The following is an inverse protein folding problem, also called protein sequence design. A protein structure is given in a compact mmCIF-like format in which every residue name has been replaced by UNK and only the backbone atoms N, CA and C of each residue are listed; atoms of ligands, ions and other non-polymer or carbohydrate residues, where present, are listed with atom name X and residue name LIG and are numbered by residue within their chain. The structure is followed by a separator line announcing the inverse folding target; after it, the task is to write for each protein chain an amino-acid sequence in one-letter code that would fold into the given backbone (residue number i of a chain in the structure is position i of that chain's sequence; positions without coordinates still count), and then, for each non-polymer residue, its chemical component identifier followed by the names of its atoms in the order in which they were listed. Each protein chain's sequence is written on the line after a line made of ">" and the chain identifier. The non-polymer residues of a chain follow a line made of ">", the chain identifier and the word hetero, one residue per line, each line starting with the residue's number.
data_IF_437857132073
#
_entry.id   IF_437857132073
#
_cell.length_a   1.000
_cell.length_b   1.000
_cell.length_c   1.000
_cell.angle_alpha   90.00
_cell.angle_beta   90.00
_cell.angle_gamma   90.00
#
_symmetry.space_group_name_H-M   'P 1'
#
loop_
_entity.id
_entity.type
_entity.pdbx_description
1 polymer ?
#
# COMPACT_ATOMS: atom_id res chain seq x y z
N UNK A 1 -14.16 -0.72 1.15
CA UNK A 1 -13.00 -1.28 0.86
C UNK A 1 -12.29 -0.14 0.03
N UNK A 2 -10.96 -0.23 0.21
CA UNK A 2 -10.37 1.24 -1.09
C UNK A 2 -10.45 0.26 -2.28
N UNK A 3 -11.29 1.04 -3.57
CA UNK A 3 -11.10 0.84 -4.56
C UNK A 3 -10.15 0.84 -5.19
N UNK A 4 -9.94 -0.05 -5.81
CA UNK A 4 -8.46 -0.37 -7.13
C UNK A 4 -8.86 0.18 -8.88
N UNK A 5 -8.25 0.63 -9.02
CA UNK A 5 -7.95 1.18 -10.38
C UNK A 5 -6.87 0.84 -11.43
N UNK A 6 -6.72 0.22 -12.63
CA UNK A 6 -5.57 -0.04 -12.81
C UNK A 6 -5.55 0.56 -14.34
N UNK A 7 -4.71 0.93 -15.15
CA UNK A 7 -4.05 1.46 -16.38
C UNK A 7 -3.76 0.18 -16.80
N UNK A 8 -4.56 0.08 -18.35
CA UNK A 8 -4.22 -0.88 -19.54
C UNK A 8 -3.78 -0.34 -20.42
N UNK A 9 -2.85 -0.96 -21.56
CA UNK A 9 -3.01 -0.22 -22.69
C UNK A 9 -1.54 -0.66 -23.32
N UNK A 10 -1.58 -0.97 -24.38
CA UNK A 10 -0.18 -1.07 -24.96
C UNK A 10 1.23 0.04 -24.50
N UNK A 11 2.05 -0.66 -24.98
CA UNK A 11 3.14 0.31 -24.47
C UNK A 11 3.47 2.14 -25.13
N UNK A 12 4.21 2.33 -24.52
CA UNK A 12 3.78 4.26 -24.93
C UNK A 12 2.53 5.05 -25.18
N UNK A 13 1.52 4.42 -24.91
CA UNK A 13 0.07 5.05 -24.65
C UNK A 13 0.31 6.01 -23.72
N UNK A 14 1.23 6.06 -23.03
CA UNK A 14 1.54 7.23 -21.38
C UNK A 14 0.87 7.17 -20.47
N UNK A 15 1.05 5.78 -19.91
CA UNK A 15 0.60 4.91 -19.21
C UNK A 15 0.72 5.94 -17.58
N UNK A 16 1.98 5.40 -18.06
CA UNK A 16 2.76 6.44 -16.41
C UNK A 16 2.51 7.61 -16.57
N UNK A 17 2.38 8.56 -17.36
CA UNK A 17 2.40 10.04 -17.21
C UNK A 17 0.80 10.13 -16.82
N UNK A 18 -0.46 9.49 -17.07
CA UNK A 18 -1.53 9.46 -16.31
C UNK A 18 -1.18 9.23 -14.92
N UNK A 19 -0.90 8.18 -14.93
CA UNK A 19 -0.62 7.90 -13.30
C UNK A 19 0.22 8.37 -12.07
N UNK A 20 0.74 9.70 -12.69
CA UNK A 20 1.89 10.46 -12.01
C UNK A 20 0.77 11.64 -11.91
N UNK A 21 -0.11 12.00 -12.76
CA UNK A 21 -1.12 12.81 -12.98
C UNK A 21 -2.50 12.75 -11.62
N UNK A 22 -2.55 11.69 -11.72
CA UNK A 22 -3.74 11.00 -11.00
C UNK A 22 -3.28 10.98 -9.34
N UNK A 23 -1.83 10.54 -9.30
CA UNK A 23 -1.57 10.06 -8.08
C UNK A 23 -0.74 11.48 -7.59
N UNK A 24 -1.02 12.76 -8.22
CA UNK A 24 -0.45 14.01 -7.83
C UNK A 24 1.12 13.98 -7.55
N UNK A 25 1.83 12.56 -7.89
CA UNK A 25 3.69 12.87 -7.25
C UNK A 25 4.12 13.77 -7.99
N UNK A 26 4.35 14.76 -7.32
CA UNK A 26 5.52 15.74 -8.33
C UNK A 26 6.50 15.23 -7.27
N UNK A 27 7.29 14.30 -8.16
CA UNK A 27 8.70 13.75 -8.19
C UNK A 27 8.72 12.89 -9.19
N UNK A 28 9.28 12.91 -10.48
CA UNK A 28 10.13 11.93 -11.26
C UNK A 28 11.42 12.07 -10.36
N UNK A 29 11.44 10.63 -9.53
CA UNK A 29 13.29 10.35 -8.88
C UNK A 29 14.21 9.95 -10.14
N UNK A 30 13.89 11.36 -11.21
CA UNK A 30 15.16 10.96 -11.49
C UNK A 30 16.24 10.57 -10.79
N UNK A 31 16.53 9.25 -10.52
CA UNK A 31 17.61 9.04 -10.09
C UNK A 31 18.85 8.55 -11.41
N UNK A 32 19.86 9.87 -11.47
CA UNK A 32 20.86 9.58 -12.36
C UNK A 32 21.82 8.61 -12.22
N UNK A 33 20.90 7.55 -11.43
CA UNK A 33 21.75 6.14 -11.61
C UNK A 33 21.44 5.43 -12.64
N UNK A 34 22.21 5.08 -13.81
CA UNK A 34 21.81 4.07 -15.13
C UNK A 34 21.78 2.86 -14.28
N UNK A 35 20.78 2.16 -13.85
CA UNK A 35 20.46 1.20 -13.61
C UNK A 35 19.22 0.61 -12.75
N UNK A 36 18.12 2.05 -12.27
CA UNK A 36 16.89 1.71 -11.65
C UNK A 36 15.65 2.06 -11.82
N UNK A 37 14.58 0.86 -12.13
CA UNK A 37 13.48 1.18 -11.77
C UNK A 37 12.47 0.42 -12.63
N UNK A 38 12.16 -1.07 -13.30
CA UNK A 38 11.75 -1.73 -14.03
C UNK A 38 9.88 -2.15 -12.95
N UNK A 39 10.06 -1.96 -11.92
CA UNK A 39 8.99 -2.00 -11.24
C UNK A 39 7.49 -1.19 -11.34
N UNK A 40 6.42 -1.84 -11.35
CA UNK A 40 5.01 -1.37 -11.47
C UNK A 40 4.79 -0.10 -10.34
N UNK A 41 4.23 0.58 -10.76
CA UNK A 41 3.91 1.92 -10.14
C UNK A 41 2.71 2.22 -9.25
N UNK A 42 2.51 1.99 -7.97
CA UNK A 42 1.28 2.32 -7.26
C UNK A 42 1.04 3.58 -6.26
N UNK A 43 -0.20 4.17 -6.55
CA UNK A 43 -0.24 5.18 -6.18
C UNK A 43 -1.97 5.87 -5.42
N UNK A 44 -1.80 6.56 -4.38
CA UNK A 44 -3.53 6.90 -4.17
C UNK A 44 -3.92 8.28 -5.29
N UNK A 45 -4.88 8.13 -5.33
CA UNK A 45 -5.80 9.16 -5.95
C UNK A 45 -6.72 9.66 -5.06
N UNK A 46 -6.77 10.86 -4.51
CA UNK A 46 -8.31 11.70 -3.98
C UNK A 46 -8.70 12.68 -4.84
N UNK A 47 -10.14 12.11 -5.21
CA UNK A 47 -10.88 13.50 -5.54
C UNK A 47 -12.40 13.45 -5.15
N UNK A 48 -12.55 14.62 -5.08
CA UNK A 48 -13.39 15.31 -4.09
C UNK A 48 -13.79 14.54 -2.54
N UNK A 49 -12.45 14.14 -2.00
CA UNK A 49 -12.41 13.75 -0.88
C UNK A 49 -12.87 12.11 -0.76
N UNK A 50 -12.75 11.83 -2.05
CA UNK A 50 -13.28 9.96 -2.52
C UNK A 50 -11.76 9.26 -2.43
N UNK A 51 -11.16 8.73 -1.92
CA UNK A 51 -10.11 7.91 -1.97
C UNK A 51 -9.93 6.67 -3.02
N UNK A 52 -9.08 6.75 -4.19
CA UNK A 52 -8.91 5.05 -5.21
C UNK A 52 -7.64 4.95 -5.17
N UNK A 53 -6.99 3.61 -5.10
CA UNK A 53 -6.13 3.10 -5.45
C UNK A 53 -6.00 3.15 -6.95
N UNK A 54 -4.27 3.81 -7.44
CA UNK A 54 -4.33 3.60 -8.99
C UNK A 54 -3.24 2.73 -9.34
N UNK A 55 -2.93 1.67 -10.07
CA UNK A 55 -1.57 1.15 -10.71
C UNK A 55 -1.50 1.17 -12.23
N UNK A 56 -0.22 1.14 -12.47
CA UNK A 56 0.28 1.46 -13.59
C UNK A 56 0.58 -0.53 -14.46
N UNK A 57 0.26 -0.90 -14.98
CA UNK A 57 0.06 -2.53 -15.77
C UNK A 57 1.83 -2.28 -16.05
N UNK A 58 2.02 -1.45 -16.84
CA UNK A 58 3.19 -1.29 -17.75
C UNK A 58 4.61 -1.53 -17.72
N UNK A 59 5.23 -2.27 -16.45
CA UNK A 59 6.42 -2.03 -16.49
C UNK A 59 7.61 -3.64 -16.81
N UNK A 60 7.13 -4.63 -18.05
CA UNK A 60 7.58 -5.44 -18.17
C UNK A 60 7.36 -6.15 -19.68
N UNK A 61 8.50 -5.52 -20.07
CA UNK A 61 8.41 -6.17 -21.62
C UNK A 61 10.07 -6.64 -22.25
N UNK A 62 10.11 -7.62 -22.34
CA UNK A 62 11.27 -8.05 -22.69
C UNK A 62 11.18 -7.80 -24.96
N UNK A 63 12.25 -6.58 -24.87
CA UNK A 63 12.05 -7.20 -26.56
C UNK A 63 12.37 -8.20 -27.36
N UNK A 64 11.32 -8.81 -27.57
CA UNK A 64 10.41 -9.43 -28.61
C UNK A 64 9.41 -9.28 -29.19
N UNK A 65 8.50 -9.35 -30.34
CA UNK A 65 7.59 -8.76 -31.04
C UNK A 65 6.72 -10.11 -30.41
N UNK A 66 6.90 -11.33 -30.50
CA UNK A 66 5.87 -12.39 -30.14
C UNK A 66 6.00 -12.77 -28.64
N UNK A 67 6.64 -12.41 -27.64
CA UNK A 67 6.86 -12.06 -26.50
C UNK A 67 5.91 -11.06 -25.76
N UNK A 68 5.88 -9.83 -26.14
CA UNK A 68 5.30 -8.70 -26.13
C UNK A 68 4.05 -8.58 -26.61
N UNK A 69 2.97 -9.90 -27.07
CA UNK A 69 1.16 -9.82 -27.09
C UNK A 69 1.42 -10.61 -25.87
N UNK A 70 1.77 -11.78 -25.19
CA UNK A 70 1.64 -12.44 -24.54
C UNK A 70 1.51 -12.19 -23.06
N UNK A 71 2.68 -10.98 -22.84
CA UNK A 71 2.60 -10.22 -21.58
C UNK A 71 1.50 -9.07 -21.28
N UNK A 72 1.13 -8.66 -22.57
CA UNK A 72 0.05 -7.72 -22.56
C UNK A 72 -0.84 -8.01 -22.31
N UNK A 73 -1.42 -9.37 -22.57
CA UNK A 73 -2.51 -9.91 -22.70
C UNK A 73 -2.30 -10.34 -21.14
N UNK A 74 -1.63 -10.95 -20.36
CA UNK A 74 -1.44 -11.50 -19.22
C UNK A 74 -1.35 -10.50 -18.39
N UNK A 75 -1.53 -9.14 -18.45
CA UNK A 75 -0.96 -7.84 -17.68
C UNK A 75 -2.66 -7.43 -17.67
N UNK A 76 -3.89 -7.47 -18.97
CA UNK A 76 -4.68 -7.17 -18.84
C UNK A 76 -5.45 -8.04 -17.93
N UNK A 77 -5.53 -9.86 -18.42
CA UNK A 77 -6.13 -10.43 -17.70
C UNK A 77 -5.90 -10.37 -16.33
N UNK A 78 -4.66 -10.27 -15.43
CA UNK A 78 -4.46 -9.87 -14.16
C UNK A 78 -5.52 -8.10 -13.58
N UNK A 79 -5.01 -7.56 -14.23
CA UNK A 79 -6.40 -6.00 -13.92
C UNK A 79 -7.56 -6.48 -13.72
N UNK A 80 -8.60 -7.67 -14.86
CA UNK A 80 -9.61 -7.63 -15.23
C UNK A 80 -10.18 -8.34 -13.82
N UNK A 81 -8.89 -9.23 -13.11
CA UNK A 81 -9.21 -10.12 -11.99
C UNK A 81 -8.73 -9.62 -10.52
N UNK A 82 -8.23 -8.09 -10.49
CA UNK A 82 -8.07 -7.51 -9.36
C UNK A 82 -8.80 -6.49 -9.42
N UNK A 83 -8.58 -5.82 -10.09
CA UNK A 83 -9.23 -4.27 -10.64
C UNK A 83 -10.93 -4.34 -10.05
N UNK A 84 -11.61 -2.88 -9.71
CA UNK A 84 -12.69 -2.60 -9.44
C UNK A 84 -13.06 -2.09 -10.38
N UNK A 85 -12.10 -1.12 -11.44
CA UNK A 85 -12.86 -0.22 -12.44
C UNK A 85 -11.38 -0.35 -13.67
N UNK A 86 -11.31 -0.83 -15.01
CA UNK A 86 -10.48 -0.39 -16.04
C UNK A 86 -10.17 0.79 -16.46
N UNK A 87 -9.35 1.42 -16.78
CA UNK A 87 -8.97 2.41 -17.80
C UNK A 87 -8.00 1.76 -18.73
N UNK A 88 -8.58 1.84 -19.88
CA UNK A 88 -8.22 1.32 -20.99
C UNK A 88 -7.36 2.52 -21.65
N UNK A 89 -6.71 2.97 -22.00
CA UNK A 89 -5.62 3.94 -22.29
C UNK A 89 -4.60 3.60 -23.93
N UNK A 90 -5.45 4.31 -24.62
CA UNK A 90 -5.50 4.41 -26.22
C UNK A 90 -4.44 5.65 -26.61
N UNK A 91 -3.82 5.66 -27.32
CA UNK A 91 -2.77 7.04 -28.16
C UNK A 91 -3.74 8.01 -29.20
N UNK A 92 -4.25 8.71 -29.09
CA UNK A 92 -5.05 9.42 -29.93
C UNK A 92 -4.23 9.99 -30.81
N UNK A 93 -2.77 10.27 -31.12
CA UNK A 93 -1.67 10.57 -32.29
C UNK A 93 -1.44 9.65 -33.28
N UNK A 94 -1.32 8.12 -32.75
CA UNK A 94 -1.46 7.01 -33.83
C UNK A 94 -2.39 6.58 -34.03
N UNK A 95 -3.74 6.56 -33.67
CA UNK A 95 -4.89 6.19 -33.98
C UNK A 95 -4.79 4.47 -33.29
N UNK A 96 -5.73 4.14 -33.59
CA UNK A 96 -6.29 2.66 -33.81
C UNK A 96 -4.92 1.77 -34.12
N UNK A 97 -4.60 0.69 -33.32
CA UNK A 97 -3.71 -0.51 -33.94
C UNK A 97 -4.61 -1.78 -33.21
N UNK A 98 -3.64 -3.10 -34.09
CA UNK A 98 -4.14 -4.61 -33.84
C UNK A 98 -3.89 -4.65 -32.11
N UNK A 99 -3.42 -4.24 -31.65
CA UNK A 99 -2.82 -4.69 -30.15
C UNK A 99 -3.97 -3.53 -29.15
N UNK A 100 -4.60 -2.63 -29.67
CA UNK A 100 -5.54 -2.13 -29.10
C UNK A 100 -7.00 -2.74 -29.09
N UNK A 101 -6.88 -3.39 -30.39
CA UNK A 101 -8.15 -4.34 -30.93
C UNK A 101 -8.27 -5.30 -29.87
N UNK A 102 -7.02 -6.27 -29.29
CA UNK A 102 -7.33 -7.32 -28.99
C UNK A 102 -7.01 -7.38 -27.76
N UNK A 103 -6.33 -6.20 -27.34
CA UNK A 103 -7.05 -5.82 -25.50
C UNK A 103 -8.22 -5.69 -25.44
N UNK A 104 -8.97 -4.51 -26.34
CA UNK A 104 -10.55 -4.84 -26.32
C UNK A 104 -11.54 -5.97 -26.41
N UNK A 105 -10.72 -6.98 -26.98
CA UNK A 105 -11.20 -7.93 -27.25
C UNK A 105 -11.30 -8.72 -25.89
N UNK A 106 -10.57 -8.67 -25.06
CA UNK A 106 -10.34 -8.99 -24.05
C UNK A 106 -11.27 -8.49 -22.44
N UNK A 107 -11.26 -7.09 -22.65
CA UNK A 107 -11.76 -6.04 -22.16
C UNK A 107 -14.05 -5.91 -22.02
N UNK A 108 -14.08 -6.32 -23.60
CA UNK A 108 -15.55 -6.68 -23.46
C UNK A 108 -15.53 -8.05 -22.77
N UNK A 109 -15.43 -8.88 -22.16
CA UNK A 109 -15.73 -10.00 -22.07
C UNK A 109 -15.75 -9.63 -20.34
N UNK A 110 -15.28 -8.97 -19.77
CA UNK A 110 -14.92 -8.59 -18.02
C UNK A 110 -16.26 -8.46 -18.07
N UNK A 111 -16.95 -8.16 -16.64
CA UNK A 111 -18.10 -7.35 -15.54
C UNK A 111 -17.40 -6.61 -15.41
N UNK A 112 -16.08 -6.24 -15.34
CA UNK A 112 -16.12 -4.88 -14.35
C UNK A 112 -16.26 -3.63 -15.07
N UNK A 113 -16.57 -2.16 -14.68
CA UNK A 113 -16.90 -1.21 -15.56
C UNK A 113 -14.87 -0.83 -16.21
N UNK A 114 -15.69 -0.85 -17.51
CA UNK A 114 -13.96 0.14 -18.73
C UNK A 114 -14.22 1.16 -18.99
N UNK A 115 -13.48 1.90 -18.92
CA UNK A 115 -13.45 3.42 -19.58
C UNK A 115 -12.58 3.89 -20.29
N UNK A 116 -12.65 3.26 -21.61
CA UNK A 116 -11.86 3.98 -22.52
C UNK A 116 -11.21 5.42 -22.88
N UNK A 117 -9.97 5.29 -22.75
CA UNK A 117 -9.25 6.47 -22.53
C UNK A 117 -8.14 7.14 -23.75
N UNK A 118 -8.68 8.24 -24.62
CA UNK A 118 -7.83 8.63 -25.30
C UNK A 118 -6.86 9.55 -25.47
N UNK A 119 -5.77 9.27 -24.89
CA UNK A 119 -4.54 10.08 -24.69
C UNK A 119 -3.84 11.14 -25.49
N UNK A 120 -3.13 11.85 -25.27
CA UNK A 120 -2.26 12.45 -26.10
C UNK A 120 -3.18 13.75 -27.10
N UNK A 121 -4.43 13.89 -26.41
CA UNK A 121 -5.32 14.76 -27.15
C UNK A 121 -4.90 16.22 -26.64
N UNK A 122 -4.06 16.82 -27.56
CA UNK A 122 -3.94 17.97 -27.38
C UNK A 122 -4.42 19.28 -28.00
N UNK A 123 -5.50 18.97 -28.80
CA UNK A 123 -6.23 19.95 -30.10
C UNK A 123 -7.57 19.69 -29.91
N UNK A 124 -7.94 20.36 -30.79
CA UNK A 124 -9.44 19.92 -31.01
C UNK A 124 -9.48 19.01 -32.04
N UNK A 125 -8.29 19.33 -32.95
CA UNK A 125 -8.59 18.59 -34.11
C UNK A 125 -8.42 17.16 -33.83
N UNK A 126 -7.75 16.46 -32.84
CA UNK A 126 -7.67 15.33 -31.95
C UNK A 126 -8.70 15.04 -31.62
N UNK A 127 -9.61 15.69 -31.05
CA UNK A 127 -10.64 15.17 -30.82
C UNK A 127 -11.39 14.63 -31.75
N UNK A 128 -11.29 15.52 -33.01
CA UNK A 128 -12.16 14.51 -34.20
C UNK A 128 -11.97 13.05 -34.46
N UNK A 129 -10.48 13.20 -34.25
CA UNK A 129 -10.07 11.80 -34.89
C UNK A 129 -10.35 10.71 -33.64
N UNK A 130 -10.82 10.95 -32.63
CA UNK A 130 -10.84 10.12 -31.46
C UNK A 130 -11.83 9.46 -31.73
N UNK A 131 -13.17 9.80 -32.40
CA UNK A 131 -14.21 9.21 -32.82
C UNK A 131 -13.77 7.54 -33.88
N UNK A 132 -12.53 7.24 -33.99
CA UNK A 132 -12.28 5.86 -34.75
C UNK A 132 -12.37 4.77 -33.46
N UNK A 133 -11.84 5.29 -32.27
CA UNK A 133 -11.88 4.57 -31.25
C UNK A 133 -13.21 3.99 -30.93
N UNK A 134 -14.29 4.35 -31.18
CA UNK A 134 -15.92 3.68 -31.02
C UNK A 134 -16.07 2.33 -31.72
N UNK A 135 -14.75 1.83 -32.48
CA UNK A 135 -14.89 0.75 -32.86
C UNK A 135 -14.42 -0.66 -31.91
N UNK A 136 -13.44 0.35 -30.92
CA UNK A 136 -12.98 -0.85 -29.76
C UNK A 136 -14.77 -1.63 -29.09
N UNK A 137 -15.77 -1.05 -29.60
CA UNK A 137 -16.94 -0.82 -28.84
C UNK A 137 -16.85 -0.99 -27.23
N UNK A 138 -16.21 -0.48 -26.52
CA UNK A 138 -15.95 -0.24 -25.18
C UNK A 138 -16.62 1.33 -24.43
N UNK A 139 -17.87 1.54 -25.39
CA UNK A 139 -18.14 2.91 -24.89
C UNK A 139 -18.16 3.70 -25.44
N UNK A 140 -17.81 5.32 -24.74
CA UNK A 140 -17.60 6.42 -25.20
C UNK A 140 -16.53 6.73 -24.77
N UNK A 141 -15.54 7.44 -25.82
CA UNK A 141 -14.20 7.62 -25.61
C UNK A 141 -13.37 8.80 -24.84
N UNK A 142 -12.91 8.58 -23.58
CA UNK A 142 -13.00 9.82 -23.01
C UNK A 142 -11.76 10.97 -23.77
N UNK A 143 -11.28 11.81 -24.04
CA UNK A 143 -10.04 12.82 -24.35
C UNK A 143 -9.76 12.72 -23.53
N UNK A 144 -8.15 12.92 -23.18
CA UNK A 144 -7.30 13.27 -22.08
C UNK A 144 -5.83 13.94 -22.84
N UNK A 145 -5.28 14.87 -22.38
CA UNK A 145 -3.99 14.96 -22.04
C UNK A 145 -3.41 14.99 -21.08
N UNK A 146 -2.38 13.91 -20.69
CA UNK A 146 -2.42 13.66 -19.42
C UNK A 146 -0.75 14.30 -19.02
N UNK A 147 0.02 14.50 -20.34
CA UNK A 147 0.99 15.67 -20.05
C UNK A 147 0.83 16.89 -19.50
N UNK A 148 -0.69 17.28 -20.31
CA UNK A 148 -1.02 18.78 -19.69
C UNK A 148 -2.23 18.74 -18.53
N UNK A 149 -2.75 18.23 -18.83
CA UNK A 149 -3.74 17.72 -17.55
C UNK A 149 -5.39 17.96 -17.80
N UNK A 150 -5.36 18.17 -19.65
CA UNK A 150 -6.93 18.43 -20.03
C UNK A 150 -8.05 17.26 -19.93
N UNK A 151 -8.91 16.93 -19.59
CA UNK A 151 -9.92 16.12 -19.52
C UNK A 151 -9.64 15.30 -18.38
N UNK A 152 -8.58 15.21 -17.39
CA UNK A 152 -8.52 14.54 -16.46
C UNK A 152 -9.43 14.55 -15.61
N UNK A 153 -9.86 15.70 -15.33
CA UNK A 153 -11.29 16.03 -14.34
C UNK A 153 -12.67 15.42 -14.74
N UNK A 154 -13.07 15.05 -16.10
CA UNK A 154 -13.86 14.55 -16.59
C UNK A 154 -13.38 12.89 -16.39
N UNK A 155 -12.45 12.84 -16.71
CA UNK A 155 -12.14 11.43 -16.46
C UNK A 155 -12.53 10.99 -15.04
N UNK A 156 -11.88 11.34 -13.87
CA UNK A 156 -11.62 11.32 -12.33
C UNK A 156 -13.20 10.85 -12.15
N UNK A 157 -13.96 12.40 -12.82
CA UNK A 157 -15.39 12.35 -11.81
C UNK A 157 -15.99 10.53 -12.83
N UNK A 158 -15.94 10.12 -13.63
CA UNK A 158 -16.83 9.55 -14.66
C UNK A 158 -16.14 7.90 -13.96
N UNK A 159 -14.85 8.24 -13.06
CA UNK A 159 -14.13 7.03 -12.60
C UNK A 159 -14.90 7.12 -11.15
N UNK A 160 -15.20 8.16 -10.53
CA UNK A 160 -16.49 8.01 -9.35
C UNK A 160 -17.67 7.41 -9.56
N UNK A 161 -18.12 7.87 -10.61
CA UNK A 161 -19.61 7.39 -11.22
C UNK A 161 -19.61 6.15 -11.40
N UNK A 162 -18.73 5.34 -11.74
CA UNK A 162 -18.73 3.89 -11.82
C UNK A 162 -18.01 2.91 -11.02
N UNK A 163 -16.85 3.49 -9.91
CA UNK A 163 -16.05 2.89 -8.71
C UNK A 163 -17.80 2.73 -7.78
N UNK A 164 -17.57 1.23 -7.56
CA UNK A 164 -18.66 0.71 -6.93
C UNK A 164 -18.99 1.61 -5.79
N UNK A 165 -19.71 2.02 -4.98
CA UNK A 165 -19.94 2.45 -3.55
C UNK A 165 -20.04 1.64 -2.39
N UNK A 166 -18.69 2.28 -1.87
CA UNK A 166 -17.80 1.29 -0.82
C UNK A 166 -19.38 0.53 -0.12
N UNK A 167 -20.14 -0.67 -0.29
CA UNK A 167 -20.45 -1.27 0.67
C UNK A 167 -19.83 -1.14 2.15
N UNK A 168 -19.72 -0.65 2.91
CA UNK A 168 -19.18 -1.11 4.45
C UNK A 168 -19.90 -2.24 4.99
N UNK A 169 -18.66 -3.44 4.50
CA UNK A 169 -18.67 -4.64 5.10
C UNK A 169 -18.73 -3.86 6.66
N UNK A 170 -19.74 -4.46 7.17
CA UNK A 170 -20.00 -4.94 8.74
C UNK A 170 -19.15 -5.53 9.62
N UNK A 171 -17.69 -4.46 9.40
CA UNK A 171 -16.89 -5.00 10.18
C UNK A 171 -16.88 -4.31 11.47
N UNK A 172 -16.61 -5.30 12.96
CA UNK A 172 -17.35 -5.03 14.01
C UNK A 172 -16.10 -3.79 14.17
N UNK A 173 -16.11 -2.77 14.83
CA UNK A 173 -15.50 -1.10 15.40
C UNK A 173 -14.70 -2.26 16.75
N UNK A 174 -13.40 -1.97 16.84
CA UNK A 174 -12.23 -2.16 17.70
C UNK A 174 -11.69 -3.50 17.37
N UNK A 175 -12.49 -4.19 16.54
CA UNK A 175 -11.74 -5.59 16.10
C UNK A 175 -10.48 -5.25 15.00
N UNK A 176 -9.16 -5.64 15.44
CA UNK A 176 -7.73 -5.68 14.65
C UNK A 176 -7.98 -6.12 13.35
N UNK A 177 -7.08 -5.70 12.43
CA UNK A 177 -6.80 -6.06 11.36
C UNK A 177 -5.87 -6.46 10.78
N UNK A 178 -5.17 -7.71 10.59
CA UNK A 178 -3.80 -8.14 10.18
C UNK A 178 -3.63 -8.31 8.84
N UNK A 179 -2.69 -8.14 8.21
CA UNK A 179 -2.59 -8.76 7.08
C UNK A 179 -0.78 -10.03 7.37
N UNK A 180 -0.79 -10.35 6.36
CA UNK A 180 0.19 -11.28 6.41
C UNK A 180 0.91 -11.19 4.84
N UNK A 181 2.20 -10.31 5.01
CA UNK A 181 2.58 -9.63 3.55
C UNK A 181 4.13 -10.07 3.37
N UNK A 182 4.65 -10.14 2.07
CA UNK A 182 6.33 -10.98 1.94
C UNK A 182 6.15 -11.16 0.52
N UNK A 183 7.34 -11.12 0.09
CA UNK A 183 8.16 -12.22 -1.16
C UNK A 183 7.52 -13.15 -0.97
N UNK A 184 7.04 -13.57 -2.40
CA UNK A 184 6.82 -15.21 -3.13
C UNK A 184 7.46 -16.58 -2.15
N UNK A 185 6.96 -17.31 -1.52
CA UNK A 185 8.03 -18.19 -1.02
C UNK A 185 8.08 -17.98 0.37
N UNK A 186 8.38 -16.82 0.91
CA UNK A 186 8.77 -16.29 2.07
C UNK A 186 8.15 -17.33 3.92
N UNK A 187 7.01 -17.90 3.12
CA UNK A 187 6.00 -18.57 4.29
C UNK A 187 4.33 -17.88 4.32
N UNK A 188 4.31 -17.40 3.84
CA UNK A 188 3.11 -16.52 4.45
C UNK A 188 1.86 -17.50 4.87
N UNK A 189 1.61 -18.47 3.21
CA UNK A 189 0.22 -19.11 3.72
C UNK A 189 0.67 -20.42 4.47
N UNK A 190 1.94 -20.71 4.75
CA UNK A 190 2.29 -21.84 5.75
C UNK A 190 1.90 -21.01 7.11
N UNK A 191 1.98 -19.68 7.07
CA UNK A 191 1.97 -18.66 8.71
C UNK A 191 0.50 -18.95 8.94
N UNK A 192 -0.28 -18.18 7.74
CA UNK A 192 -1.43 -18.37 7.68
C UNK A 192 -2.54 -19.38 8.25
N UNK A 193 -1.97 -20.76 7.49
CA UNK A 193 -2.31 -22.46 7.33
C UNK A 193 -1.96 -22.75 8.93
N UNK A 194 -0.96 -22.29 9.23
CA UNK A 194 -0.34 -22.64 10.80
C UNK A 194 -1.45 -22.01 12.04
N UNK A 195 -1.87 -20.69 11.57
CA UNK A 195 -3.19 -20.41 12.54
C UNK A 195 -4.42 -20.49 12.41
N UNK A 196 -4.75 -21.43 10.89
CA UNK A 196 -6.37 -21.28 10.56
C UNK A 196 -6.17 -23.34 10.78
N UNK A 197 -5.32 -23.77 10.72
CA UNK A 197 -4.66 -25.14 10.46
C UNK A 197 -4.93 -25.92 12.40
N UNK A 198 -5.31 -24.89 13.00
CA UNK A 198 -5.36 -25.75 14.66
C UNK A 198 -7.29 -26.26 14.60
N UNK A 199 -7.86 -27.21 14.27
CA UNK A 199 -9.08 -27.93 14.70
C UNK A 199 -9.84 -27.55 13.67
N UNK A 200 -10.23 -27.60 12.66
CA UNK A 200 -11.71 -27.16 11.94
C UNK A 200 -12.84 -26.68 12.92
N UNK A 201 -13.61 -25.52 12.53
CA UNK A 201 -14.42 -24.99 13.05
C UNK A 201 -14.45 -23.63 14.23
N UNK A 202 -14.72 -22.94 14.54
CA UNK A 202 -15.57 -21.43 13.51
C UNK A 202 -15.21 -20.48 12.80
N UNK A 203 -14.48 -20.24 11.83
CA UNK A 203 -14.75 -18.92 10.96
C UNK A 203 -16.19 -18.57 10.95
N UNK A 204 -16.54 -17.93 11.62
CA UNK A 204 -17.88 -16.98 11.39
C UNK A 204 -17.93 -16.51 9.68
N UNK A 205 -18.32 -17.04 9.06
CA UNK A 205 -19.22 -16.03 7.93
C UNK A 205 -19.95 -15.34 8.57
N UNK A 206 -19.92 -14.06 8.25
CA UNK A 206 -21.09 -13.12 9.05
C UNK A 206 -22.18 -12.81 7.76
N UNK A 207 -23.80 -13.29 8.67
CA UNK A 207 -24.91 -13.46 8.01
C UNK A 207 -24.76 -12.20 7.39
N UNK A 208 -24.61 -12.19 5.93
CA UNK A 208 -24.61 -10.84 4.96
C UNK A 208 -23.86 -10.54 4.00
N UNK A 209 -22.08 -11.21 4.01
CA UNK A 209 -21.13 -10.85 3.66
C UNK A 209 -21.31 -12.05 2.47
N UNK A 210 -20.95 -11.30 1.05
CA UNK A 210 -20.69 -11.75 0.06
C UNK A 210 -19.63 -12.99 -0.10
N UNK A 211 -19.34 -13.94 -0.83
CA UNK A 211 -18.93 -15.08 -0.83
C UNK A 211 -17.07 -15.25 -1.24
N UNK A 212 -16.79 -13.90 -1.58
CA UNK A 212 -15.56 -13.35 -1.57
C UNK A 212 -15.02 -12.87 -0.16
N UNK A 213 -15.92 -12.81 0.54
CA UNK A 213 -14.95 -11.84 1.83
C UNK A 213 -13.54 -11.92 1.85
N UNK A 214 -13.22 -10.54 1.75
CA UNK A 214 -11.40 -10.10 2.22
C UNK A 214 -11.04 -10.42 3.33
N UNK A 215 -11.86 -10.71 4.47
CA UNK A 215 -11.72 -10.48 5.79
C UNK A 215 -12.25 -11.75 5.73
N UNK A 216 -11.47 -12.61 7.00
CA UNK A 216 -11.96 -14.07 7.94
C UNK A 216 -11.06 -13.67 9.63
N UNK A 217 -12.79 -13.67 9.94
CA UNK A 217 -12.61 -13.24 11.95
C UNK A 217 -11.40 -14.73 11.96
N UNK A 218 -10.59 -14.37 12.81
CA UNK A 218 -10.10 -15.48 14.03
C UNK A 218 -10.45 -15.00 15.45
N UNK A 219 -11.33 -15.94 16.41
CA UNK A 219 -11.57 -15.85 17.51
C UNK A 219 -10.88 -16.68 18.36
N UNK A 220 -9.64 -16.97 18.74
CA UNK A 220 -9.40 -18.38 19.51
C UNK A 220 -8.25 -17.71 19.68
N UNK A 221 -7.83 -18.72 21.30
CA UNK A 221 -6.80 -18.99 22.02
C UNK A 221 -6.14 -17.55 22.71
N UNK A 222 -7.56 -16.69 22.76
CA UNK A 222 -7.52 -14.97 23.30
C UNK A 222 -7.12 -13.70 22.70
N UNK A 223 -7.26 -14.27 21.27
CA UNK A 223 -7.16 -13.21 19.82
C UNK A 223 -8.13 -13.13 19.82
N UNK A 224 -8.92 -12.08 19.29
CA UNK A 224 -9.82 -11.56 18.66
C UNK A 224 -9.29 -10.91 17.23
N UNK A 225 -9.08 -11.04 16.06
CA UNK A 225 -8.67 -10.26 14.73
C UNK A 225 -9.45 -10.73 13.53
N UNK A 226 -9.81 -9.68 12.61
CA UNK A 226 -9.84 -10.17 11.34
C UNK A 226 -8.13 -10.29 10.48
N UNK A 227 -8.23 -11.27 9.78
CA UNK A 227 -6.98 -11.55 8.91
C UNK A 227 -7.75 -11.32 7.58
N UNK A 228 -6.76 -10.11 6.67
CA UNK A 228 -6.85 -9.57 5.75
C UNK A 228 -6.53 -10.81 4.38
N UNK A 229 -7.19 -10.89 3.42
CA UNK A 229 -6.55 -11.15 2.08
C UNK A 229 -6.87 -13.05 2.45
N UNK A 230 -7.38 -13.53 2.70
CA UNK A 230 -7.64 -14.76 2.98
C UNK A 230 -8.18 -15.74 1.81
N UNK A 231 -8.66 -15.06 0.74
CA UNK A 231 -9.23 -15.67 -0.24
C UNK A 231 -8.31 -16.48 -1.30
N UNK A 232 -7.34 -15.67 -1.30
CA UNK A 232 -5.80 -16.93 -2.48
C UNK A 232 -5.10 -17.86 -1.15
N UNK A 233 -5.24 -17.52 0.20
CA UNK A 233 -4.94 -18.99 0.82
C UNK A 233 -6.07 -20.22 0.48
N UNK A 234 -7.34 -19.55 0.48
CA UNK A 234 -8.64 -20.52 0.36
C UNK A 234 -8.21 -21.53 -1.00
N UNK A 235 -8.25 -20.85 -2.27
CA UNK A 235 -7.93 -21.15 -3.00
C UNK A 235 -7.19 -22.26 -3.57
N UNK A 236 -5.80 -22.42 -2.82
CA UNK A 236 -4.96 -23.48 -3.40
C UNK A 236 -4.68 -24.80 -3.58
N UNK A 237 -6.45 -25.42 -3.98
CA UNK A 237 -6.77 -26.32 -4.69
C UNK A 237 -6.16 -26.39 -6.23
N UNK A 238 -5.55 -26.29 -6.67
CA UNK A 238 -6.02 -26.21 -8.50
C UNK A 238 -5.35 -25.19 -9.39
N UNK A 239 -4.57 -24.52 -9.20
CA UNK A 239 -3.89 -23.32 -9.95
C UNK A 239 -2.10 -23.19 -9.59
N UNK A 240 -1.32 -23.18 -10.86
CA UNK A 240 -0.62 -22.97 -10.13
C UNK A 240 -0.21 -21.39 -10.46
N UNK A 241 0.15 -20.59 -9.61
CA UNK A 241 0.47 -19.80 -9.32
C UNK A 241 1.70 -18.86 -10.26
N UNK A 242 1.61 -18.98 -11.22
CA UNK A 242 2.73 -18.73 -12.78
C UNK A 242 2.56 -16.94 -12.60
N UNK A 243 2.55 -16.17 -11.82
CA UNK A 243 2.55 -14.70 -11.84
C UNK A 243 2.53 -13.90 -10.61
N UNK A 244 4.11 -14.00 -10.10
CA UNK A 244 4.29 -13.04 -9.17
C UNK A 244 3.56 -11.77 -9.02
N UNK A 245 2.98 -10.92 -9.99
CA UNK A 245 2.20 -10.25 -10.29
C UNK A 245 0.88 -10.28 -9.41
N UNK A 246 0.18 -11.40 -9.15
CA UNK A 246 -1.12 -11.39 -8.53
C UNK A 246 -0.94 -11.56 -6.97
N UNK A 247 0.75 -11.90 -6.41
CA UNK A 247 1.08 -12.01 -5.21
C UNK A 247 0.96 -10.49 -4.71
N UNK A 248 1.88 -9.44 -5.87
CA UNK A 248 1.59 -8.17 -5.24
C UNK A 248 0.61 -6.93 -5.10
N UNK A 249 -0.67 -7.43 -6.09
CA UNK A 249 -1.97 -6.39 -6.55
C UNK A 249 -2.15 -7.20 -4.97
N UNK A 250 -2.59 -8.35 -4.98
CA UNK A 250 -3.13 -9.11 -3.08
C UNK A 250 -2.73 -8.48 -2.24
N UNK A 251 -0.83 -8.59 -2.01
CA UNK A 251 -0.45 -7.72 -1.07
C UNK A 251 -0.57 -6.23 -0.67
N UNK A 252 -0.86 -5.80 -1.81
CA UNK A 252 -1.30 -4.29 -1.75
C UNK A 252 -2.62 -3.96 -1.10
N UNK A 253 -4.16 -4.67 -1.62
CA UNK A 253 -4.89 -4.95 -1.05
C UNK A 253 -5.02 -5.19 0.46
N UNK A 254 -4.42 -5.85 0.62
CA UNK A 254 -4.35 -6.67 2.23
C UNK A 254 -3.35 -5.66 3.23
N UNK A 255 -2.60 -4.80 2.81
CA UNK A 255 -2.17 -3.47 3.25
C UNK A 255 -2.74 -2.35 4.06
N UNK A 256 -3.70 -2.06 2.69
CA UNK A 256 -4.17 -0.69 2.71
C UNK A 256 -5.69 -1.50 3.74
N UNK A 257 -5.80 -2.56 3.43
CA UNK A 257 -7.38 -2.77 4.35
C UNK A 257 -7.08 -3.35 5.47
N UNK A 258 -5.63 -3.22 6.12
CA UNK A 258 -5.49 -3.59 7.73
C UNK A 258 -5.01 -2.57 8.58
N UNK A 259 -4.76 -2.61 9.92
CA UNK A 259 -3.93 -1.98 10.82
C UNK A 259 -2.47 -2.52 10.75
N UNK A 260 -2.48 -3.91 11.00
CA UNK A 260 -0.93 -4.40 11.14
C UNK A 260 -0.47 -5.13 9.93
N UNK A 261 0.44 -4.81 9.67
CA UNK A 261 1.25 -5.47 8.63
C UNK A 261 2.36 -6.62 9.10
N UNK A 262 2.32 -7.99 9.37
CA UNK A 262 3.44 -8.68 9.30
C UNK A 262 4.01 -9.00 8.24
N UNK A 263 5.29 -8.48 8.14
CA UNK A 263 5.51 -8.60 7.12
C UNK A 263 6.92 -10.16 7.13
N UNK A 264 6.49 -10.93 6.63
CA UNK A 264 7.56 -12.31 6.65
C UNK A 264 8.83 -12.02 5.67
N UNK A 265 10.06 -11.89 6.36
CA UNK A 265 11.08 -12.50 5.45
C UNK A 265 11.55 -13.60 5.47
N UNK A 266 12.51 -14.25 4.67
CA UNK A 266 12.79 -15.27 4.31
C UNK A 266 14.86 -15.29 5.10
N UNK A 267 14.42 -16.29 6.28
CA UNK A 267 15.93 -16.00 6.56
C UNK A 267 16.98 -16.83 6.19
N UNK A 268 16.40 -17.61 4.92
CA UNK A 268 18.02 -18.11 4.23
C UNK A 268 18.39 -17.57 2.81
N UNK A 269 17.68 -16.01 2.91
CA UNK A 269 17.86 -15.58 1.57
C UNK A 269 17.95 -13.84 1.90
N UNK A 270 17.89 -13.48 3.22
CA UNK A 270 18.07 -12.55 3.77
C UNK A 270 17.05 -11.41 3.02
N UNK A 271 17.44 -10.08 3.24
CA UNK A 271 16.45 -9.15 3.13
C UNK A 271 16.64 -8.34 1.83
N UNK A 272 16.12 -8.64 0.58
CA UNK A 272 15.59 -8.38 -0.93
C UNK A 272 15.00 -7.32 -1.20
N UNK A 273 15.30 -6.49 -2.78
CA UNK A 273 14.63 -5.50 -3.18
C UNK A 273 12.65 -5.72 -3.15
N UNK A 274 12.36 -7.00 -3.45
CA UNK A 274 10.78 -6.68 -3.37
C UNK A 274 10.72 -7.06 -1.46
N UNK A 275 11.18 -7.60 -1.06
CA UNK A 275 11.17 -6.92 0.75
C UNK A 275 10.90 -5.36 1.16
N UNK A 276 11.65 -4.57 0.62
CA UNK A 276 12.01 -2.99 0.95
C UNK A 276 10.27 -2.54 0.17
N UNK A 277 10.60 -2.38 -1.11
CA UNK A 277 9.29 -2.46 -1.91
C UNK A 277 8.00 -2.63 -1.24
N UNK A 278 7.78 -4.02 -0.62
CA UNK A 278 6.39 -4.13 0.64
C UNK A 278 6.37 -3.27 1.76
N UNK A 279 7.79 -2.83 2.70
CA UNK A 279 8.14 -2.03 3.26
C UNK A 279 7.94 -1.02 3.15
N UNK A 280 8.01 -0.41 1.52
CA UNK A 280 7.67 0.81 1.37
C UNK A 280 6.29 1.40 1.43
N UNK A 281 5.61 0.26 0.73
CA UNK A 281 4.13 0.11 0.99
C UNK A 281 3.47 0.51 2.05
N UNK A 282 3.86 -0.09 3.19
CA UNK A 282 3.24 -0.63 4.73
C UNK A 282 3.52 0.91 5.21
N UNK A 283 4.91 1.93 5.04
CA UNK A 283 4.89 2.90 5.56
C UNK A 283 3.78 3.99 4.45
N UNK A 284 4.13 4.16 3.70
CA UNK A 284 3.46 5.22 2.51
C UNK A 284 1.77 4.49 2.61
N UNK A 285 1.01 3.73 3.19
CA UNK A 285 -0.13 3.61 4.09
C UNK A 285 -0.35 3.68 5.36
N UNK A 286 0.62 4.40 6.03
CA UNK A 286 0.94 4.39 7.61
C UNK A 286 -0.07 3.29 8.33
N UNK A 287 0.55 1.87 7.87
CA UNK A 287 -0.16 0.95 8.49
C UNK A 287 1.41 0.24 9.81
N UNK A 288 0.85 -0.30 10.96
CA UNK A 288 1.61 -0.63 11.86
C UNK A 288 2.65 -1.62 10.98
N UNK A 289 3.75 -2.19 11.79
CA UNK A 289 4.72 -3.12 11.26
C UNK A 289 5.04 -4.05 12.16
N UNK A 290 4.96 -5.51 12.35
CA UNK A 290 5.60 -6.64 12.93
C UNK A 290 6.67 -7.24 11.52
N UNK A 291 7.93 -7.56 11.73
CA UNK A 291 8.80 -7.95 10.99
C UNK A 291 9.09 -9.43 11.54
N UNK A 292 8.70 -10.49 10.42
CA UNK A 292 8.91 -11.92 10.93
C UNK A 292 10.04 -12.66 10.06
N UNK A 293 10.85 -12.74 10.57
CA UNK A 293 12.10 -13.77 10.07
C UNK A 293 11.33 -15.07 10.13
N UNK A 294 11.33 -15.48 9.28
CA UNK A 294 10.58 -17.32 8.87
C UNK A 294 12.02 -17.90 8.22
N UNK A 295 11.41 -19.17 8.57
CA UNK A 295 12.62 -20.28 7.87
C UNK A 295 13.76 -20.26 9.23
N UNK A 296 13.28 -20.04 9.98
CA UNK A 296 14.57 -20.11 11.10
C UNK A 296 15.23 -21.44 12.11
N UNK A 297 13.94 -22.41 11.13
CA UNK A 297 14.70 -23.58 11.68
C UNK A 297 15.78 -24.12 10.43
N UNK A 298 15.80 -23.71 9.63
CA UNK A 298 17.20 -23.82 8.63
C UNK A 298 18.06 -23.19 8.83
N UNK A 299 18.25 -22.20 9.75
CA UNK A 299 19.30 -21.48 10.23
C UNK A 299 20.25 -22.39 11.50
N UNK A 300 21.75 -22.72 10.80
CA UNK A 300 22.53 -23.57 11.72
C UNK A 300 23.00 -22.84 12.84
N UNK A 301 23.62 -21.67 12.49
CA UNK A 301 24.07 -20.76 13.86
C UNK A 301 22.72 -20.28 14.49
N UNK A 302 22.51 -20.12 15.57
CA UNK A 302 21.57 -19.08 15.97
C UNK A 302 21.84 -18.52 17.62
N UNK A 303 23.30 -18.22 17.36
CA UNK A 303 23.66 -17.79 18.36
C UNK A 303 23.30 -16.23 18.27
N UNK A 304 23.44 -15.43 19.75
CA UNK A 304 22.66 -13.85 19.72
C UNK A 304 23.53 -12.98 19.14
N UNK A 305 24.97 -13.61 18.91
CA UNK A 305 25.50 -12.29 17.68
C UNK A 305 24.86 -12.73 16.56
N UNK A 306 24.40 -13.86 15.62
CA UNK A 306 23.83 -13.49 14.34
C UNK A 306 22.35 -13.05 14.72
N UNK A 307 21.57 -13.15 16.11
CA UNK A 307 20.34 -13.02 15.96
C UNK A 307 20.80 -11.55 15.48
N UNK A 308 21.66 -10.63 16.70
CA UNK A 308 21.92 -9.07 16.44
C UNK A 308 22.08 -8.65 15.07
N UNK A 309 23.00 -9.17 14.54
CA UNK A 309 23.61 -9.12 13.17
C UNK A 309 22.33 -9.05 11.84
N UNK A 310 21.54 -9.97 12.51
CA UNK A 310 19.97 -9.99 11.14
C UNK A 310 18.82 -8.59 11.53
N UNK A 311 19.10 -8.94 13.10
CA UNK A 311 18.31 -7.53 13.37
C UNK A 311 18.85 -5.80 13.13
N UNK A 312 19.79 -5.81 13.28
CA UNK A 312 20.89 -4.81 12.74
C UNK A 312 21.00 -4.38 11.28
N UNK A 313 21.34 -5.85 10.76
CA UNK A 313 21.04 -5.22 9.22
C UNK A 313 19.37 -4.87 8.79
N UNK A 314 18.19 -5.57 9.34
CA UNK A 314 16.90 -5.20 9.34
C UNK A 314 17.06 -3.42 9.37
N UNK A 315 16.60 -3.00 10.31
CA UNK A 315 16.97 -1.86 10.92
C UNK A 315 17.46 -0.90 9.92
N UNK A 316 19.06 -1.27 9.64
CA UNK A 316 19.55 -0.31 8.82
C UNK A 316 18.45 -0.11 7.70
N UNK A 317 18.83 -1.49 6.91
CA UNK A 317 17.71 -1.21 5.34
C UNK A 317 16.26 -0.69 5.61
N UNK A 318 15.79 -0.31 6.55
CA UNK A 318 14.39 0.09 7.22
C UNK A 318 14.56 1.49 7.65
N UNK A 319 15.74 2.03 7.41
CA UNK A 319 15.68 3.04 7.95
C UNK A 319 14.88 4.14 7.49
N UNK A 320 13.96 5.54 7.90
CA UNK A 320 14.71 5.50 9.31
C UNK A 320 13.26 5.16 10.31
N UNK A 321 12.65 4.56 9.43
CA UNK A 321 11.67 3.83 10.87
C UNK A 321 12.03 2.28 10.83
N UNK A 322 12.82 2.32 12.29
CA UNK A 322 13.17 1.10 12.82
C UNK A 322 12.74 0.43 14.11
N UNK A 323 11.82 1.43 14.42
CA UNK A 323 10.99 0.84 15.90
C UNK A 323 9.73 -0.15 15.63
N UNK A 324 10.57 -1.13 15.23
CA UNK A 324 9.11 -2.42 15.50
C UNK A 324 9.45 -3.14 15.72
N UNK A 325 8.94 -4.71 16.09
CA UNK A 325 9.42 -5.90 16.76
C UNK A 325 9.86 -6.64 15.69
N UNK A 326 10.58 -7.50 16.44
CA UNK A 326 11.53 -8.32 15.19
C UNK A 326 11.47 -9.61 15.87
N UNK A 327 10.54 -10.71 15.01
CA UNK A 327 10.75 -11.90 15.62
C UNK A 327 11.17 -13.31 14.56
N UNK A 328 12.43 -13.74 15.08
CA UNK A 328 12.65 -14.91 14.52
C UNK A 328 11.84 -16.20 14.53
N UNK A 329 10.87 -16.66 13.63
CA UNK A 329 10.13 -17.67 13.74
C UNK A 329 9.99 -18.84 12.57
N UNK A 330 9.45 -20.11 13.10
CA UNK A 330 9.22 -20.94 11.52
C UNK A 330 7.82 -21.18 11.55
N UNK A 331 6.98 -20.76 10.50
CA UNK A 331 5.72 -21.46 9.94
C UNK A 331 5.51 -22.72 9.83
N UNK A 332 6.74 -23.80 9.51
CA UNK A 332 6.73 -24.92 9.29
C UNK A 332 6.60 -25.97 10.43
N UNK A 333 7.37 -25.46 11.56
CA UNK A 333 7.81 -26.16 12.82
C UNK A 333 6.26 -25.53 13.72
N UNK A 334 5.64 -24.32 13.29
CA UNK A 334 5.47 -23.48 14.34
C UNK A 334 5.97 -23.49 15.65
N UNK A 335 7.37 -22.89 15.72
CA UNK A 335 8.14 -22.15 16.15
C UNK A 335 7.51 -20.55 16.44
N UNK A 336 6.83 -20.38 17.98
CA UNK A 336 7.09 -19.11 17.89
C UNK A 336 6.06 -18.17 17.10
N UNK A 337 5.12 -19.00 16.48
CA UNK A 337 4.02 -18.42 15.86
C UNK A 337 2.93 -17.36 16.90
N UNK A 338 2.79 -18.30 17.85
CA UNK A 338 1.70 -16.98 18.66
C UNK A 338 2.74 -16.23 19.00
N UNK A 339 3.52 -15.72 19.23
CA UNK A 339 4.25 -15.16 19.80
C UNK A 339 4.42 -13.06 18.79
N UNK A 340 3.74 -13.59 17.44
CA UNK A 340 3.93 -13.13 16.44
C UNK A 340 2.12 -12.10 16.59
N UNK A 341 1.43 -13.38 16.97
CA UNK A 341 0.31 -12.91 17.02
C UNK A 341 -0.36 -11.85 18.66
N UNK A 342 1.10 -12.03 19.75
CA UNK A 342 0.77 -11.37 20.54
C UNK A 342 1.41 -10.02 20.69
N UNK A 343 2.43 -9.79 19.39
CA UNK A 343 3.05 -8.68 19.10
C UNK A 343 2.45 -7.71 18.35
N UNK A 344 1.49 -8.00 17.19
CA UNK A 344 0.98 -7.83 16.34
C UNK A 344 -1.00 -7.06 17.05
N UNK A 345 -1.29 -8.07 18.06
CA UNK A 345 -2.11 -7.29 19.20
C UNK A 345 -1.61 -5.69 20.00
N UNK A 346 -0.30 -6.01 20.87
CA UNK A 346 0.54 -5.26 21.19
C UNK A 346 0.64 -3.91 20.23
N UNK A 347 1.01 -4.41 19.33
CA UNK A 347 1.30 -2.88 17.88
C UNK A 347 0.01 -2.38 17.79
N UNK A 348 -1.39 -2.91 18.01
CA UNK A 348 -2.49 -2.18 17.50
C UNK A 348 -3.16 -1.67 18.68
N UNK A 349 -2.84 -2.15 19.69
CA UNK A 349 -2.92 -1.69 21.31
C UNK A 349 -2.33 0.05 21.19
N UNK A 350 -0.85 -0.21 20.99
CA UNK A 350 0.22 0.90 20.64
C UNK A 350 -0.05 2.30 19.94
N UNK A 351 -1.28 1.33 18.60
CA UNK A 351 -1.82 2.45 17.66
C UNK A 351 -2.78 3.29 18.31
N UNK A 352 -3.56 2.69 19.23
CA UNK A 352 -4.32 3.12 19.93
C UNK A 352 -4.66 3.96 20.73
N UNK A 353 -3.05 4.27 20.83
CA UNK A 353 -2.71 4.68 22.58
C UNK A 353 -3.47 5.77 22.69
N UNK A 354 -3.80 6.47 23.99
CA UNK A 354 -4.25 7.93 24.27
C UNK A 354 -3.17 8.55 25.03
N UNK A 355 -2.91 9.69 24.98
CA UNK A 355 -1.96 10.73 26.02
C UNK A 355 -2.91 11.58 26.40
N UNK A 356 -3.29 11.83 27.10
CA UNK A 356 -4.01 12.78 27.84
C UNK A 356 -2.57 14.57 27.60
N UNK A 357 -3.63 15.33 26.91
CA UNK A 357 -3.10 16.87 26.74
C UNK A 357 -2.17 17.28 28.02
N UNK A 358 -2.63 17.33 29.14
CA UNK A 358 -2.06 17.75 30.20
C UNK A 358 -0.46 16.47 30.32
N UNK A 359 -0.60 15.86 30.74
CA UNK A 359 0.77 14.94 30.58
C UNK A 359 1.45 15.09 29.35
N UNK A 360 0.74 15.89 27.94
CA UNK A 360 1.81 15.50 26.65
C UNK A 360 2.45 16.84 27.04
N UNK A 361 2.02 17.67 27.46
CA UNK A 361 2.54 19.44 27.53
C UNK A 361 3.72 19.08 28.88
N UNK A 362 3.46 18.61 29.72
CA UNK A 362 4.10 18.26 31.24
C UNK A 362 5.73 18.04 31.00
N UNK A 363 5.65 16.40 29.87
CA UNK A 363 6.12 16.16 29.52
C UNK A 363 7.34 16.88 28.13
N UNK A 364 6.41 17.17 27.39
CA UNK A 364 6.89 17.28 25.75
C UNK A 364 7.50 18.96 25.67
N UNK A 365 6.92 20.34 26.77
CA UNK A 365 7.10 21.06 26.77
C UNK A 365 8.78 21.81 27.04
N UNK A 366 9.47 20.89 28.28
CA UNK A 366 10.42 20.96 28.95
C UNK A 366 11.28 20.97 28.12
N UNK A 367 11.33 19.47 27.24
CA UNK A 367 12.36 18.50 26.44
C UNK A 367 12.58 19.54 25.18
N UNK A 368 11.25 20.35 24.79
CA UNK A 368 11.23 21.20 23.63
C UNK A 368 12.13 22.82 23.95
N UNK A 369 11.93 22.84 25.38
CA UNK A 369 12.46 24.39 25.79
C UNK A 369 14.18 24.04 25.96
N UNK A 370 14.68 22.52 26.46
CA UNK A 370 15.95 22.48 26.48
C UNK A 370 16.54 22.42 25.33
N UNK A 371 15.85 21.54 24.10
CA UNK A 371 16.53 21.93 23.08
C UNK A 371 15.31 22.27 21.60
N UNK A 372 15.30 23.64 21.91
CA UNK A 372 15.04 24.62 20.92
C UNK A 372 14.48 23.77 19.30
N UNK A 373 13.79 24.43 18.40
CA UNK A 373 13.88 24.19 17.03
C UNK A 373 14.79 25.79 16.62
N UNK A 374 15.73 24.97 15.86
CA UNK A 374 16.84 26.01 15.39
C UNK A 374 16.23 27.40 14.64
N UNK A 375 16.67 29.04 15.12
CA UNK A 375 16.46 30.13 14.53
C UNK A 375 16.85 29.91 13.28
N UNK A 376 15.61 30.27 12.18
CA UNK A 376 16.01 30.68 10.93
C UNK A 376 15.50 32.20 11.12
N UNK A 377 16.65 32.77 10.15
CA UNK A 377 16.12 34.52 9.51
C UNK A 377 16.38 35.06 10.89
N UNK A 378 17.30 34.71 11.70
CA UNK A 378 17.15 35.47 12.95
C UNK A 378 15.51 35.40 14.38
N UNK A 379 14.89 34.50 13.58
CA UNK A 379 13.75 34.23 13.99
C UNK A 379 13.56 33.33 14.41
N UNK A 380 12.98 33.44 16.48
CA UNK A 380 12.85 31.96 17.14
C UNK A 380 12.05 31.49 17.03
N UNK A 381 11.46 30.00 16.97
CA UNK A 381 10.65 29.55 17.04
C UNK A 381 10.20 28.86 18.51
N UNK A 382 9.06 29.18 19.17
CA UNK A 382 8.49 28.99 19.98
C UNK A 382 7.42 27.92 19.67
N UNK A 383 7.52 26.56 20.57
CA UNK A 383 6.44 25.43 20.39
C UNK A 383 5.61 26.03 22.03
N UNK A 384 4.45 26.11 21.81
CA UNK A 384 3.62 26.59 23.28
C UNK A 384 2.81 25.71 23.78
N UNK A 385 1.89 24.94 22.48
CA UNK A 385 1.01 23.77 23.29
C UNK A 385 1.42 22.75 22.32
N UNK A 386 1.19 21.32 22.81
CA UNK A 386 0.86 20.16 21.87
C UNK A 386 -0.34 19.47 22.27
N UNK A 387 -0.87 19.00 21.38
CA UNK A 387 -2.14 17.70 21.92
C UNK A 387 -2.09 16.28 20.90
N UNK A 388 -2.47 16.06 21.24
CA UNK A 388 -2.70 14.46 20.55
C UNK A 388 -3.82 14.22 19.91
N UNK A 389 -4.44 14.42 18.53
CA UNK A 389 -5.62 14.68 17.56
C UNK A 389 -6.19 13.39 18.00
N UNK A 390 -7.59 13.62 18.08
CA UNK A 390 -8.78 12.30 18.28
C UNK A 390 -8.84 12.01 17.39
N UNK A 391 -9.08 10.66 17.03
CA UNK A 391 -10.09 9.75 16.34
C UNK A 391 -9.41 9.79 14.58
N UNK A 392 -7.93 9.69 14.99
CA UNK A 392 -6.92 9.64 13.77
C UNK A 392 -6.76 7.98 13.56
N UNK A 393 -6.29 7.66 12.20
CA UNK A 393 -6.15 6.07 12.02
C UNK A 393 -4.50 5.49 12.38
N UNK A 394 -3.82 6.88 12.66
CA UNK A 394 -2.62 6.77 13.53
C UNK A 394 -2.12 7.63 15.11
N UNK A 395 -1.37 7.37 15.37
CA UNK A 395 -1.58 8.54 16.93
C UNK A 395 -0.68 9.73 16.16
N UNK A 396 -1.42 11.01 15.83
CA UNK A 396 -1.24 12.00 15.51
C UNK A 396 -1.25 13.15 16.09
N UNK A 397 0.16 13.59 16.61
CA UNK A 397 0.18 14.87 17.37
C UNK A 397 0.42 16.38 16.62
N UNK A 398 0.13 17.42 17.32
CA UNK A 398 -0.37 18.77 16.77
C UNK A 398 1.17 19.34 17.80
N UNK A 399 1.87 19.96 17.60
CA UNK A 399 2.61 21.09 17.92
C UNK A 399 2.62 22.39 17.54
N UNK A 400 1.98 23.13 18.36
CA UNK A 400 1.50 24.59 18.35
C UNK A 400 2.96 25.97 18.03
N UNK A 401 3.18 25.86 17.49
CA UNK A 401 4.07 27.08 17.10
C UNK A 401 3.80 28.41 16.71
N UNK A 402 4.68 29.53 17.05
CA UNK A 402 4.58 30.97 16.62
C UNK A 402 5.11 31.19 14.73
N UNK A 403 5.65 29.87 14.25
CA UNK A 403 6.62 29.46 12.96
C UNK A 403 6.43 28.25 12.34
N UNK A 404 5.50 27.79 12.33
CA UNK A 404 5.76 26.30 11.81
C UNK A 404 6.22 25.75 10.57
N UNK A 405 6.48 27.24 9.90
CA UNK A 405 7.06 27.12 8.27
C UNK A 405 8.54 26.80 8.47
N UNK A 406 9.02 26.96 9.48
CA UNK A 406 10.34 27.03 9.49
C UNK A 406 10.83 25.63 10.56
N UNK A 407 10.23 24.86 10.72
CA UNK A 407 10.02 23.73 11.57
C UNK A 407 10.57 22.79 10.75
N UNK A 408 11.56 22.25 10.45
CA UNK A 408 12.12 21.43 10.01
C UNK A 408 11.86 20.21 10.00
N UNK A 409 11.95 18.89 9.08
CA UNK A 409 12.03 17.51 8.91
C UNK A 409 13.12 16.70 10.25
N UNK A 410 14.20 17.25 10.54
CA UNK A 410 15.12 16.97 11.92
C UNK A 410 14.34 16.89 12.82
N UNK A 411 13.31 18.15 13.46
CA UNK A 411 13.16 19.00 14.69
C UNK A 411 12.07 17.96 14.65
N UNK A 412 11.07 17.52 13.74
CA UNK A 412 9.82 16.38 13.60
C UNK A 412 10.44 15.12 13.93
N UNK A 413 11.25 14.57 13.28
CA UNK A 413 12.08 13.13 14.21
C UNK A 413 12.30 12.74 15.62
N UNK A 414 13.22 14.18 15.58
CA UNK A 414 13.58 14.86 17.42
C UNK A 414 12.31 14.53 18.13
N UNK A 415 11.02 15.07 17.80
CA UNK A 415 9.84 15.21 18.44
C UNK A 415 8.89 13.78 18.53
N UNK A 416 9.12 12.89 17.67
CA UNK A 416 8.59 11.79 17.17
C UNK A 416 9.56 10.94 18.47
N UNK A 417 10.86 10.84 18.25
CA UNK A 417 11.72 10.07 18.97
C UNK A 417 11.01 10.33 20.57
N UNK A 418 11.28 11.63 20.80
CA UNK A 418 10.98 11.88 22.35
C UNK A 418 9.95 11.47 22.66
N UNK A 419 8.39 11.81 21.67
CA UNK A 419 7.13 10.44 21.81
C UNK A 419 7.82 9.42 22.18
N UNK A 420 8.64 8.42 21.10
CA UNK A 420 8.82 6.59 21.50
C UNK A 420 9.57 6.37 22.53
N UNK A 421 10.46 7.35 23.56
CA UNK A 421 11.32 7.37 24.45
C UNK A 421 10.11 7.28 25.63
N UNK A 422 8.80 8.20 25.89
CA UNK A 422 7.82 8.54 26.85
C UNK A 422 6.80 7.65 26.87
N UNK A 423 6.17 7.15 25.54
CA UNK A 423 4.94 6.09 25.77
C UNK A 423 5.01 5.11 24.45
N UNK A 424 4.59 3.85 25.17
CA UNK A 424 4.75 2.85 23.88
C UNK A 424 4.12 2.63 22.91
N UNK A 425 4.31 3.60 21.92
CA UNK A 425 4.14 3.80 20.53
C UNK A 425 5.05 2.83 19.63
N UNK A 426 5.30 1.72 20.09
CA UNK A 426 6.45 1.17 19.19
C UNK A 426 5.29 -0.06 17.86
N UNK A 427 6.70 -0.21 17.01
CA UNK A 427 5.33 -0.76 16.15
C UNK A 427 4.79 -0.04 14.74
N UNK A 428 4.30 1.32 15.24
CA UNK A 428 3.17 2.03 14.79
C UNK A 428 3.89 3.48 14.51
N UNK A 429 3.72 4.00 13.10
CA UNK A 429 3.87 5.33 12.79
C UNK A 429 3.25 6.22 13.06
N UNK A 430 3.71 7.51 13.93
CA UNK A 430 3.42 8.44 14.05
C UNK A 430 3.51 9.62 12.91
N UNK A 431 2.01 10.75 13.32
CA UNK A 431 1.70 11.73 12.53
C UNK A 431 2.30 13.05 13.64
N UNK A 432 3.54 13.82 12.94
CA UNK A 432 3.46 14.77 13.93
C UNK A 432 3.24 16.54 12.79
N UNK A 433 2.45 16.89 13.14
CA UNK A 433 2.03 18.41 12.46
C UNK A 433 2.21 18.86 13.54
N UNK A 434 3.38 20.29 12.55
CA UNK A 434 3.49 21.34 13.30
C UNK A 434 2.35 22.87 12.85
N UNK A 435 1.87 23.46 13.77
CA UNK A 435 0.49 24.42 12.71
C UNK A 435 0.50 25.78 13.99
N UNK A 436 0.17 26.89 12.91
CA UNK A 436 0.11 28.06 13.97
C UNK A 436 -0.94 27.71 14.44
N UNK A 437 -0.67 28.39 16.09
CA UNK A 437 -2.20 28.74 16.72
C UNK A 437 -3.23 30.02 16.21
#
# INVERSE_FOLDING_TARGET
>A
MANLVAIVGRPNVGKSTLFNRLTQSRQAIVSDTAGTTRDRQYGKCDWNGREFSVVDTGGWVVNSDDVFEEEIRKQVIVATEEADLLLFLVDGQNGLTDWDEDVARILRRTKLPVLLVVNKVDNNENIYMSAEFYKLGLGEPICISAATGSGTGDLLDEVMSRLPEGKAELIEEGIPRFAVVGRPNAGKSSLVNAFIGEERHIVTDIAGTTRDSIYTRFDKFGFDFYLVDTAGIRRKNKVTEDLEFYSVMRSIRAIENSDVCILMIDATRGIEAQDMNIFQLIQKNNKSLVVVVNKWDLVDNKDQIVIKTFENAIRERMAPFVDFPIIFASALTKQRIFKVLEKAKEVYMNRTSRVGTTKLNDVMLPLIEAFPPPSIKGKFIKIKYCAQLPDTQIPSFVFYANLPQYVKEPYKRFLENKIRENWPMHGCPINIFIRQK
#
